data_IF_730643878103
#
_entry.id   IF_730643878103
#
_cell.length_a   1.000
_cell.length_b   1.000
_cell.length_c   1.000
_cell.angle_alpha   90.00
_cell.angle_beta   90.00
_cell.angle_gamma   90.00
#
_symmetry.space_group_name_H-M   'P 1'
#
loop_
_entity.id
_entity.type
_entity.pdbx_description
1 polymer ?
#
# COMPACT_ATOMS: atom_id res chain seq x y z
N UNK A 1 -12.68 -16.68 3.57
CA UNK A 1 -12.28 -16.93 2.30
C UNK A 1 -12.49 -15.55 1.72
N UNK A 2 -13.66 -14.79 1.30
CA UNK A 2 -13.81 -13.36 1.36
C UNK A 2 -13.06 -12.59 1.55
N UNK A 3 -12.54 -12.70 2.64
CA UNK A 3 -11.60 -11.75 3.65
C UNK A 3 -10.39 -11.93 2.80
N UNK A 4 -9.79 -13.30 2.50
CA UNK A 4 -8.48 -13.38 1.86
C UNK A 4 -8.43 -13.04 0.15
N UNK A 5 -9.32 -13.34 -0.45
CA UNK A 5 -9.82 -12.96 -1.67
C UNK A 5 -9.75 -10.54 -1.99
N UNK A 6 -10.34 -10.42 -0.23
CA UNK A 6 -10.14 -8.88 -0.66
C UNK A 6 -8.87 -8.60 -0.52
N UNK A 7 -7.75 -8.87 0.94
CA UNK A 7 -6.80 -8.76 0.88
C UNK A 7 -5.77 -9.20 -0.35
N UNK A 8 -6.31 -9.91 -1.01
CA UNK A 8 -5.12 -10.69 -2.42
C UNK A 8 -5.58 -9.38 -3.12
N UNK A 9 -6.99 -9.12 -3.56
CA UNK A 9 -7.13 -7.74 -4.20
C UNK A 9 -6.43 -6.32 -4.44
N UNK A 10 -6.18 -6.26 -2.90
CA UNK A 10 -5.51 -4.88 -2.74
C UNK A 10 -4.36 -5.61 -3.18
N UNK A 11 -3.73 -6.36 -2.28
CA UNK A 11 -2.46 -6.96 -2.95
C UNK A 11 -2.05 -7.00 -4.34
N UNK A 12 -2.99 -7.13 -5.26
CA UNK A 12 -2.43 -6.60 -6.57
C UNK A 12 -1.98 -5.39 -7.14
N UNK A 13 -2.80 -4.58 -6.20
CA UNK A 13 -2.50 -3.03 -7.00
C UNK A 13 -1.70 -2.64 -6.26
N UNK A 14 -0.71 -2.62 -5.57
CA UNK A 14 0.30 -2.27 -4.19
C UNK A 14 1.69 -2.58 -5.58
N UNK A 15 1.76 -3.04 -6.12
CA UNK A 15 3.49 -3.10 -6.84
C UNK A 15 2.84 -1.86 -7.84
N UNK A 16 2.08 -1.82 -8.71
CA UNK A 16 1.76 -0.76 -9.47
C UNK A 16 1.27 0.64 -8.68
N UNK A 17 0.41 0.61 -7.57
CA UNK A 17 0.26 2.02 -7.03
C UNK A 17 1.63 2.36 -6.38
N UNK A 18 2.25 1.65 -5.30
CA UNK A 18 3.46 2.05 -4.68
C UNK A 18 4.66 2.66 -5.25
N UNK A 19 4.84 1.75 -6.89
CA UNK A 19 5.68 2.72 -7.55
C UNK A 19 5.44 3.93 -8.37
N UNK A 20 3.94 4.08 -8.25
CA UNK A 20 3.62 5.49 -8.44
C UNK A 20 3.19 6.42 -7.15
N UNK A 21 3.36 6.19 -6.18
CA UNK A 21 3.90 6.85 -5.23
C UNK A 21 5.08 7.48 -5.05
N UNK A 22 6.01 6.67 -5.16
CA UNK A 22 7.14 7.05 -5.26
C UNK A 22 7.26 7.58 -6.44
N UNK A 23 6.78 7.74 -7.66
CA UNK A 23 7.33 8.26 -8.72
C UNK A 23 6.44 10.15 -8.80
N UNK A 24 5.63 10.27 -7.83
CA UNK A 24 4.38 11.13 -7.87
C UNK A 24 5.38 12.40 -6.56
N UNK A 25 6.18 11.68 -5.33
CA UNK A 25 6.79 12.13 -4.49
C UNK A 25 8.18 12.60 -4.97
N UNK A 26 8.95 12.22 -5.81
CA UNK A 26 10.21 11.91 -6.36
C UNK A 26 10.10 13.62 -7.53
N UNK A 27 8.96 13.59 -7.95
CA UNK A 27 8.76 14.74 -8.94
C UNK A 27 8.78 16.35 -8.60
N UNK A 28 8.35 16.36 -7.18
CA UNK A 28 8.52 17.22 -6.41
C UNK A 28 9.02 17.46 -5.40
N UNK A 29 10.23 16.79 -5.00
CA UNK A 29 11.16 16.39 -4.25
C UNK A 29 11.86 17.66 -3.70
N UNK A 30 12.74 18.10 -5.21
CA UNK A 30 13.29 19.47 -5.40
C UNK A 30 13.16 20.69 -5.08
N UNK A 31 11.32 20.75 -4.80
CA UNK A 31 10.88 21.85 -4.52
C UNK A 31 10.64 22.13 -2.23
N UNK A 32 10.64 20.63 -2.22
CA UNK A 32 11.11 20.79 -0.41
C UNK A 32 12.12 21.19 -0.16
N UNK A 33 11.79 22.33 1.11
CA UNK A 33 13.09 22.94 1.54
C UNK A 33 13.44 22.40 3.21
N UNK A 34 12.35 21.60 3.47
CA UNK A 34 12.49 21.53 4.83
C UNK A 34 13.46 20.24 4.92
N UNK A 35 14.39 20.20 5.92
CA UNK A 35 15.25 19.11 5.82
C UNK A 35 14.87 18.28 6.48
N UNK A 36 14.13 17.94 7.83
CA UNK A 36 13.11 17.02 8.34
C UNK A 36 11.95 16.04 7.60
N UNK A 37 11.67 16.87 6.63
CA UNK A 37 10.46 16.78 5.27
C UNK A 37 11.17 15.90 4.28
N UNK A 38 12.60 16.01 4.12
CA UNK A 38 13.37 15.37 3.09
C UNK A 38 13.93 14.17 3.25
N UNK A 39 14.25 14.28 5.06
CA UNK A 39 14.27 13.10 5.06
C UNK A 39 13.19 11.94 5.39
N UNK A 40 12.24 12.87 5.61
CA UNK A 40 10.45 11.52 5.94
C UNK A 40 10.21 11.02 3.67
N UNK A 41 10.66 11.88 3.38
CA UNK A 41 10.82 11.96 1.65
C UNK A 41 11.59 10.32 1.22
N UNK A 42 12.72 10.63 1.89
CA UNK A 42 13.70 9.21 2.00
C UNK A 42 13.58 8.03 2.15
N UNK A 43 12.95 7.97 3.27
CA UNK A 43 12.57 6.89 4.45
C UNK A 43 11.73 6.39 3.31
N UNK A 44 9.96 7.23 3.37
CA UNK A 44 8.94 6.60 2.50
C UNK A 44 9.56 6.21 1.14
N UNK A 45 9.92 7.06 0.09
CA UNK A 45 10.40 6.28 -1.20
C UNK A 45 11.15 4.50 -0.99
N UNK A 46 11.95 4.71 0.23
CA UNK A 46 12.69 2.98 0.51
C UNK A 46 11.87 1.94 0.88
N UNK A 47 10.70 2.59 1.90
CA UNK A 47 9.54 1.34 2.35
C UNK A 47 8.77 1.20 1.23
N UNK A 48 7.71 2.29 0.34
CA UNK A 48 7.07 2.35 -0.83
C UNK A 48 7.65 1.30 -2.08
N UNK A 49 9.44 0.98 -2.36
CA UNK A 49 9.98 0.06 -2.84
C UNK A 49 9.96 -1.07 -2.41
N UNK A 50 10.06 -1.22 -1.12
CA UNK A 50 9.84 -2.09 -0.69
C UNK A 50 8.70 -3.31 0.03
N UNK A 51 7.54 -2.53 -0.15
CA UNK A 51 6.04 -2.51 -0.47
C UNK A 51 5.90 -3.04 -2.11
N UNK A 52 5.87 -2.71 -2.55
CA UNK A 52 5.88 -3.26 -4.11
C UNK A 52 6.29 -4.28 -4.18
N UNK A 53 7.63 -4.71 -3.73
CA UNK A 53 8.32 -5.90 -4.50
C UNK A 53 7.63 -7.33 -3.39
N UNK A 54 7.38 -6.94 -2.26
CA UNK A 54 6.96 -8.08 -1.54
C UNK A 54 5.68 -8.23 -1.57
N UNK A 55 4.92 -7.39 -1.92
CA UNK A 55 3.55 -7.44 -2.76
C UNK A 55 3.36 -8.15 -3.93
N UNK A 56 4.67 -8.18 -4.83
CA UNK A 56 4.74 -8.69 -6.31
C UNK A 56 5.17 -10.26 -5.67
N UNK A 57 5.73 -10.67 -5.17
CA UNK A 57 6.32 -11.85 -4.62
C UNK A 57 5.17 -12.74 -4.17
N UNK A 58 4.08 -11.73 -3.26
CA UNK A 58 3.23 -12.57 -2.68
C UNK A 58 2.00 -12.85 -3.82
N UNK A 59 1.73 -11.52 -4.75
CA UNK A 59 0.99 -11.92 -5.90
C UNK A 59 1.11 -13.12 -6.81
N UNK A 60 2.67 -13.26 -7.01
CA UNK A 60 3.22 -14.32 -7.50
C UNK A 60 2.43 -15.68 -7.14
N UNK A 61 2.71 -15.99 -5.97
CA UNK A 61 2.38 -16.94 -4.96
C UNK A 61 1.18 -17.63 -5.72
N UNK A 62 -0.16 -16.28 -5.86
CA UNK A 62 -1.66 -16.59 -6.30
C UNK A 62 -1.45 -16.74 -7.75
N UNK A 63 -0.67 -16.11 -8.13
CA UNK A 63 -0.27 -17.03 -9.64
C UNK A 63 -0.15 -18.30 -10.33
N UNK A 64 1.12 -18.95 -9.02
CA UNK A 64 1.09 -20.68 -9.02
C UNK A 64 -0.02 -21.17 -8.71
N UNK A 65 -1.45 -20.83 -8.12
CA UNK A 65 -1.99 -21.64 -8.29
C UNK A 65 -3.21 -21.28 -8.76
N UNK A 66 -2.40 -20.93 -10.00
CA UNK A 66 -3.46 -20.78 -10.99
C UNK A 66 -4.32 -19.62 -11.39
N UNK A 67 -4.58 -18.54 -10.10
CA UNK A 67 -5.19 -17.35 -9.98
C UNK A 67 -4.80 -16.10 -10.96
N UNK A 68 -5.95 -15.97 -11.67
CA UNK A 68 -5.45 -14.62 -12.74
C UNK A 68 -5.43 -13.64 -12.34
N UNK A 69 -4.62 -13.13 -12.25
CA UNK A 69 -4.15 -11.78 -11.32
C UNK A 69 -3.76 -10.72 -13.06
N UNK A 70 -3.31 -11.19 -14.12
CA UNK A 70 -2.80 -10.55 -15.00
C UNK A 70 -3.16 -9.38 -15.75
N UNK A 71 -4.63 -9.65 -16.38
CA UNK A 71 -5.56 -9.14 -16.65
C UNK A 71 -5.67 -7.65 -15.96
N UNK A 72 -6.03 -7.95 -14.69
CA UNK A 72 -5.90 -6.45 -13.66
C UNK A 72 -4.90 -5.80 -13.47
N UNK A 73 -3.65 -6.54 -13.48
CA UNK A 73 -2.45 -5.47 -13.47
C UNK A 73 -2.29 -4.99 -14.77
N UNK A 74 -2.80 -5.61 -15.88
CA UNK A 74 -2.24 -4.91 -17.29
C UNK A 74 -3.23 -3.66 -17.35
N UNK A 75 -4.23 -3.52 -17.09
CA UNK A 75 -5.25 -2.71 -17.07
C UNK A 75 -4.62 -1.65 -16.27
N UNK A 76 -4.23 -1.99 -14.42
CA UNK A 76 -4.12 -0.85 -13.84
C UNK A 76 -2.49 -0.42 -14.71
N UNK A 77 -1.59 -1.07 -15.14
CA UNK A 77 -0.35 -0.37 -15.51
C UNK A 77 -0.69 0.37 -16.67
N UNK A 78 -1.51 0.22 -17.28
CA UNK A 78 -2.20 1.19 -18.54
C UNK A 78 -2.71 2.38 -17.78
N UNK A 79 -3.80 2.17 -16.83
CA UNK A 79 -4.48 3.56 -15.86
C UNK A 79 -3.17 4.22 -15.49
N UNK A 80 -1.87 3.80 -14.92
CA UNK A 80 -0.70 4.16 -14.09
C UNK A 80 0.10 5.14 -15.42
N UNK A 81 0.07 4.55 -16.48
CA UNK A 81 0.87 5.27 -18.04
C UNK A 81 0.06 6.89 -17.59
N UNK A 82 -1.50 6.66 -18.13
CA UNK A 82 -1.96 7.74 -17.74
C UNK A 82 -1.57 8.76 -17.44
N UNK A 83 -1.96 8.18 -15.80
CA UNK A 83 -1.82 9.23 -15.05
C UNK A 83 -0.59 9.86 -14.30
N UNK A 84 0.86 9.64 -14.80
CA UNK A 84 1.63 9.83 -14.62
C UNK A 84 1.98 11.16 -15.81
N UNK A 85 1.15 11.34 -16.82
CA UNK A 85 0.98 12.31 -17.89
C UNK A 85 0.32 13.63 -17.06
N UNK A 86 -0.32 13.21 -15.97
CA UNK A 86 -1.16 14.62 -15.11
C UNK A 86 -0.19 15.56 -14.72
N UNK A 87 -0.68 16.44 -14.28
CA UNK A 87 0.17 17.31 -13.74
C UNK A 87 0.77 16.95 -11.95
N UNK A 88 2.03 17.03 -11.89
CA UNK A 88 2.56 16.64 -10.52
C UNK A 88 1.64 16.60 -9.27
N UNK A 89 0.92 18.15 -9.47
CA UNK A 89 -0.43 18.32 -8.09
C UNK A 89 -1.15 17.23 -8.35
N UNK A 90 -1.48 16.95 -9.36
CA UNK A 90 -2.93 16.00 -9.26
C UNK A 90 -2.31 14.32 -9.11
N UNK A 91 -0.88 14.23 -9.74
CA UNK A 91 -0.29 13.06 -9.14
C UNK A 91 0.04 12.92 -7.70
N UNK A 92 -0.01 14.28 -7.25
CA UNK A 92 0.63 13.82 -5.40
C UNK A 92 -0.61 13.66 -4.55
N UNK A 93 -1.81 14.45 -4.90
CA UNK A 93 -3.20 14.17 -4.84
C UNK A 93 -3.50 13.17 -4.50
N UNK A 94 -3.08 12.07 -5.60
CA UNK A 94 -3.56 10.96 -5.41
C UNK A 94 -2.91 10.34 -5.00
N UNK A 95 -1.78 10.19 -4.50
CA UNK A 95 -0.89 9.47 -3.75
C UNK A 95 -1.16 10.20 -2.22
N UNK A 96 -1.80 11.23 -1.76
CA UNK A 96 -2.24 11.31 -0.50
C UNK A 96 -3.57 10.47 -0.67
N UNK A 97 -4.11 10.56 -1.50
CA UNK A 97 -5.68 9.77 -1.18
C UNK A 97 -5.39 8.47 -0.81
N UNK A 98 -4.56 7.70 -1.82
CA UNK A 98 -3.88 6.17 -1.11
C UNK A 98 -3.63 5.68 0.03
N UNK A 99 -2.52 7.02 0.46
CA UNK A 99 -1.59 6.68 1.83
C UNK A 99 -2.83 7.33 2.49
N UNK A 100 -3.98 7.38 2.27
CA UNK A 100 -4.92 7.69 3.63
C UNK A 100 -5.60 6.28 3.94
N UNK A 101 -5.97 5.35 2.40
CA UNK A 101 -6.43 4.41 2.65
C UNK A 101 -5.78 3.39 3.44
N UNK A 102 -4.42 3.34 3.01
CA UNK A 102 -3.36 2.61 3.22
C UNK A 102 -3.43 2.66 4.96
N UNK A 103 -2.93 3.78 5.17
CA UNK A 103 -2.65 3.80 6.60
C UNK A 103 -4.27 3.73 7.00
N UNK A 104 -5.39 3.45 6.90
CA UNK A 104 -6.74 3.74 7.45
C UNK A 104 -6.39 2.28 7.73
N UNK A 105 -6.44 1.08 6.87
CA UNK A 105 -6.29 -0.39 6.97
C UNK A 105 -5.26 -1.17 7.20
N UNK A 106 -4.08 -0.18 7.26
CA UNK A 106 -3.23 -0.86 7.96
C UNK A 106 -3.87 -0.23 9.82
N UNK A 107 -3.94 0.06 10.28
CA UNK A 107 -4.68 0.63 11.53
C UNK A 107 -5.68 -0.45 12.12
N UNK A 108 -6.74 -0.70 11.10
CA UNK A 108 -7.80 -1.58 10.92
C UNK A 108 -7.22 -3.07 11.13
N UNK A 109 -5.93 -3.55 10.81
CA UNK A 109 -5.37 -4.72 10.23
C UNK A 109 -4.63 -4.94 12.00
N UNK A 110 -3.89 -4.15 12.34
CA UNK A 110 -3.61 -4.02 13.42
C UNK A 110 -4.54 -4.04 14.91
N UNK A 111 -5.32 -3.77 14.50
CA UNK A 111 -6.62 -3.25 15.80
C UNK A 111 -7.49 -4.53 16.11
N UNK A 112 -7.72 -4.97 15.17
CA UNK A 112 -8.37 -6.28 14.36
C UNK A 112 -7.30 -7.70 13.58
N UNK A 113 -6.51 -8.40 14.31
CA UNK A 113 -5.72 -9.08 13.66
C UNK A 113 -6.72 -10.40 13.12
N UNK A 114 -7.72 -11.23 13.64
CA UNK A 114 -8.67 -12.25 13.03
C UNK A 114 -8.84 -11.59 11.66
N UNK A 115 -9.14 -10.72 11.06
CA UNK A 115 -9.12 -10.31 9.53
C UNK A 115 -7.97 -11.48 8.86
N UNK A 116 -6.78 -11.60 9.80
CA UNK A 116 -5.86 -12.35 8.85
C UNK A 116 -6.26 -13.53 8.98
N UNK A 117 -6.62 -14.35 9.54
CA UNK A 117 -7.01 -15.78 10.12
C UNK A 117 -7.11 -16.91 9.22
N UNK A 118 -7.26 -16.44 7.43
CA UNK A 118 -7.22 -17.06 6.84
C UNK A 118 -6.24 -17.26 6.02
N UNK A 119 -5.12 -16.05 6.47
CA UNK A 119 -4.08 -16.28 6.04
C UNK A 119 -2.59 -17.08 6.42
N UNK A 120 -1.94 -17.72 5.74
CA UNK A 120 -0.52 -18.02 6.17
C UNK A 120 0.46 -17.31 7.20
N UNK A 121 1.05 -17.96 8.03
CA UNK A 121 2.11 -17.22 8.58
C UNK A 121 2.97 -16.03 8.30
N UNK A 122 3.09 -16.33 6.82
CA UNK A 122 4.40 -15.53 6.13
C UNK A 122 3.39 -14.40 5.19
N UNK A 123 1.96 -14.68 5.15
CA UNK A 123 1.22 -13.46 4.89
C UNK A 123 0.94 -12.42 5.97
N UNK A 124 0.34 -13.16 7.06
CA UNK A 124 0.52 -12.41 8.40
C UNK A 124 1.52 -11.45 8.42
N UNK A 125 2.58 -11.92 8.37
CA UNK A 125 4.05 -11.34 8.79
C UNK A 125 3.88 -10.14 7.71
N UNK A 126 3.95 -10.46 6.41
CA UNK A 126 3.79 -9.36 5.39
C UNK A 126 2.58 -7.97 5.48
N UNK A 127 1.57 -8.80 6.16
CA UNK A 127 0.20 -7.46 6.07
C UNK A 127 1.03 -7.26 7.10
N UNK A 128 0.93 -7.68 8.85
CA UNK A 128 1.18 -6.94 9.56
C UNK A 128 2.51 -6.11 9.64
N UNK A 129 3.78 -6.36 8.79
CA UNK A 129 4.91 -5.74 8.40
C UNK A 129 4.40 -4.71 7.73
N UNK A 130 3.62 -4.39 6.74
CA UNK A 130 3.03 -3.30 5.86
C UNK A 130 2.48 -2.59 6.44
N UNK A 131 1.18 -3.39 7.18
CA UNK A 131 0.06 -1.99 8.04
C UNK A 131 1.02 -1.22 8.96
N UNK A 132 2.03 -1.66 9.77
CA UNK A 132 2.94 -0.90 10.49
C UNK A 132 3.62 0.19 9.76
N UNK A 133 4.63 0.12 8.89
CA UNK A 133 4.89 1.03 7.76
C UNK A 133 4.21 2.28 7.20
N UNK A 134 3.20 2.24 6.92
CA UNK A 134 1.61 2.62 6.28
C UNK A 134 0.95 3.62 7.41
N UNK A 135 1.52 3.41 8.34
CA UNK A 135 0.96 3.94 10.03
C UNK A 135 1.92 5.08 10.11
N UNK A 136 3.07 4.83 9.64
CA UNK A 136 4.65 5.90 10.41
C UNK A 136 4.56 6.77 9.27
N UNK A 137 4.41 6.46 7.94
CA UNK A 137 4.77 7.29 6.70
C UNK A 137 3.02 7.82 6.34
N UNK A 138 2.68 7.60 6.97
CA UNK A 138 0.81 8.13 6.63
C UNK A 138 0.68 9.61 6.38
N UNK A 139 1.48 10.48 6.66
CA UNK A 139 1.71 12.07 6.52
C UNK A 139 2.22 12.11 5.40
N UNK A 140 3.24 11.73 5.06
CA UNK A 140 4.72 12.71 4.18
C UNK A 140 4.34 12.74 3.04
N UNK A 141 2.90 12.04 2.17
CA UNK A 141 2.82 12.18 0.64
C UNK A 141 1.71 14.08 1.23
N UNK A 142 0.78 13.72 2.11
CA UNK A 142 0.23 15.05 2.61
C UNK A 142 1.36 16.22 3.10
N UNK A 143 2.22 15.99 3.70
CA UNK A 143 2.83 17.42 3.96
C UNK A 143 3.50 17.62 3.04
N UNK A 144 4.04 16.67 2.26
CA UNK A 144 4.82 17.10 0.79
C UNK A 144 3.84 18.12 0.05
N UNK A 145 2.51 17.59 0.04
CA UNK A 145 1.82 18.57 -0.75
C UNK A 145 1.13 19.39 -0.24
N UNK A 146 1.36 19.47 1.33
CA UNK A 146 0.93 21.00 1.83
C UNK A 146 2.26 22.21 1.76
N UNK A 147 3.53 20.74 1.69
CA UNK A 147 4.63 22.66 1.40
C UNK A 147 4.82 22.84 -0.04
N UNK A 148 4.67 22.07 -1.17
CA UNK A 148 4.64 22.37 -2.04
C UNK A 148 3.53 23.25 -3.18
N UNK A 149 2.06 22.68 -2.87
CA UNK A 149 1.00 23.11 -3.30
C UNK A 149 -0.03 24.13 -2.40
N UNK A 150 -0.17 23.21 -1.53
CA UNK A 150 -1.22 23.70 -0.42
C UNK A 150 -2.69 24.14 -0.55
N UNK A 151 -3.18 23.45 -2.12
CA UNK A 151 -4.37 23.38 -2.22
C UNK A 151 -5.16 22.64 -2.14
N UNK A 152 -5.89 22.58 -0.97
CA UNK A 152 -7.05 21.75 -0.22
C UNK A 152 -8.09 21.96 -1.41
N UNK A 153 -8.43 22.46 -2.08
CA UNK A 153 -10.07 22.29 -3.06
C UNK A 153 -9.50 21.23 -3.98
N UNK A 154 -8.35 20.87 -4.40
CA UNK A 154 -8.14 20.03 -5.45
C UNK A 154 -7.63 18.82 -5.14
N UNK A 155 -6.88 19.10 -3.42
CA UNK A 155 -6.86 17.60 -3.18
C UNK A 155 -7.86 16.82 -2.34
N UNK A 156 -9.28 17.70 -1.68
CA UNK A 156 -10.17 17.22 -1.55
C UNK A 156 -11.06 16.61 -2.54
N UNK A 157 -11.26 17.31 -4.10
CA UNK A 157 -11.99 17.01 -5.01
C UNK A 157 -11.45 15.45 -5.47
N UNK A 158 -9.85 15.16 -5.54
CA UNK A 158 -8.96 14.24 -6.42
C UNK A 158 -9.36 12.99 -5.21
N UNK A 159 -9.20 13.59 -3.90
CA UNK A 159 -9.56 12.31 -2.35
C UNK A 159 -11.06 11.53 -3.02
N UNK A 160 -12.36 12.36 -3.03
CA UNK A 160 -13.37 11.77 -3.61
C UNK A 160 -13.61 10.99 -4.79
N UNK A 161 -12.63 10.90 -5.58
CA UNK A 161 -12.53 10.73 -6.88
C UNK A 161 -12.14 9.49 -6.54
N UNK A 162 -10.76 9.33 -5.66
CA UNK A 162 -10.18 8.14 -5.47
C UNK A 162 -10.68 7.38 -4.63
N UNK A 163 -12.20 7.94 -3.17
CA UNK A 163 -12.78 7.13 -2.51
C UNK A 163 -13.68 5.85 -3.73
N UNK A 164 -13.91 6.54 -4.59
CA UNK A 164 -15.51 5.57 -5.27
C UNK A 164 -14.62 4.77 -6.49
N UNK A 165 -13.53 4.88 -7.15
CA UNK A 165 -12.61 4.51 -7.86
C UNK A 165 -12.18 3.00 -7.12
N UNK A 166 -11.62 3.51 -5.90
CA UNK A 166 -10.66 1.90 -5.65
C UNK A 166 -11.35 1.22 -4.69
N UNK A 167 -12.89 1.79 -3.94
CA UNK A 167 -13.56 0.80 -3.25
C UNK A 167 -13.96 0.23 -4.24
N UNK A 168 -14.77 0.81 -5.40
CA UNK A 168 -15.79 0.17 -6.27
C UNK A 168 -14.46 -0.97 -7.23
N UNK A 169 -13.10 -0.71 -7.36
CA UNK A 169 -12.34 -1.35 -8.01
C UNK A 169 -11.62 -2.82 -6.99
N UNK A 170 -11.56 -2.41 -5.94
CA UNK A 170 -11.16 -3.43 -5.13
C UNK A 170 -12.55 -4.46 -4.57
N UNK A 171 -14.04 -4.06 -4.68
CA UNK A 171 -14.81 -4.72 -4.39
C UNK A 171 -14.70 -5.94 -5.89
N UNK A 172 -14.81 -5.17 -7.00
CA UNK A 172 -14.92 -5.62 -8.16
C UNK A 172 -13.70 -6.55 -8.39
N UNK A 173 -12.69 -6.75 -8.34
CA UNK A 173 -11.25 -7.50 -8.04
C UNK A 173 -11.57 -8.43 -7.06
N UNK A 174 -11.99 -8.54 -5.85
CA UNK A 174 -12.21 -9.50 -4.91
C UNK A 174 -13.81 -10.24 -5.23
N UNK A 175 -14.28 -9.53 -5.86
CA UNK A 175 -15.75 -10.86 -6.62
C UNK A 175 -14.84 -11.57 -7.89
N UNK A 176 -14.56 -10.82 -9.14
CA UNK A 176 -13.81 -11.68 -9.69
C UNK A 176 -12.68 -12.69 -9.35
N UNK A 177 -12.04 -12.68 -8.06
CA UNK A 177 -10.84 -14.01 -7.39
C UNK A 177 -12.11 -14.71 -6.86
N UNK A 178 -13.04 -14.65 -6.14
CA UNK A 178 -13.86 -15.53 -5.20
C UNK A 178 -14.77 -16.03 -6.12
N UNK A 179 -15.02 -15.74 -7.50
CA UNK A 179 -15.48 -16.62 -8.63
C UNK A 179 -14.68 -17.55 -9.28
N UNK A 180 -13.00 -17.41 -9.38
CA UNK A 180 -12.53 -18.44 -9.64
C UNK A 180 -12.24 -19.55 -8.83
N UNK A 181 -12.19 -19.05 -7.32
CA UNK A 181 -12.51 -20.14 -5.97
C UNK A 181 -13.84 -20.94 -6.60
N UNK A 182 -14.90 -20.90 -6.93
CA UNK A 182 -15.88 -21.63 -7.36
C UNK A 182 -15.42 -22.86 -7.92
N UNK A 183 -14.34 -22.93 -8.82
CA UNK A 183 -13.35 -23.89 -9.46
C UNK A 183 -12.24 -24.56 -9.14
N UNK A 184 -11.96 -24.38 -7.80
CA UNK A 184 -10.38 -24.65 -7.12
C UNK A 184 -10.96 -24.50 -5.69
N UNK A 185 -9.96 -25.75 -5.05
CA UNK A 185 -10.06 -25.75 -3.51
C UNK A 185 -8.82 -24.48 -2.97
N UNK A 186 -9.48 -23.67 -1.95
CA UNK A 186 -8.26 -22.58 -1.61
C UNK A 186 -7.05 -23.17 -1.35
N UNK A 187 -6.53 -21.79 -1.88
CA UNK A 187 -4.91 -22.65 -1.94
C UNK A 187 -4.30 -22.31 -0.65
N UNK A 188 -3.79 -23.24 -0.04
CA UNK A 188 -2.56 -23.11 0.78
C UNK A 188 -1.39 -22.13 0.45
N UNK A 189 -1.32 -20.82 0.68
CA UNK A 189 -0.50 -19.93 0.11
C UNK A 189 0.99 -20.17 1.19
N UNK A 190 1.49 -21.05 0.95
CA UNK A 190 2.75 -21.17 1.00
C UNK A 190 3.80 -20.65 0.37
N UNK A 191 4.11 -19.84 0.53
CA UNK A 191 5.63 -19.13 -0.80
C UNK A 191 6.17 -18.67 0.14
N UNK A 192 7.46 -19.01 -0.02
CA UNK A 192 8.91 -19.02 0.86
C UNK A 192 9.14 -17.19 0.73
N UNK A 193 7.99 -16.40 1.68
CA UNK A 193 8.30 -15.31 1.64
C UNK A 193 9.15 -14.97 3.01
N UNK A 194 9.59 -15.75 3.65
CA UNK A 194 10.87 -15.94 4.23
C UNK A 194 12.03 -15.09 4.30
N UNK A 195 12.26 -15.57 3.36
CA UNK A 195 13.01 -15.30 2.50
C UNK A 195 13.57 -13.53 2.16
N UNK A 196 12.65 -13.09 2.19
CA UNK A 196 12.39 -11.67 2.06
C UNK A 196 12.74 -11.00 3.44
N UNK A 197 12.13 -11.37 4.74
CA UNK A 197 12.16 -11.38 5.83
C UNK A 197 13.76 -11.48 6.88
N UNK A 198 14.87 -12.11 5.91
CA UNK A 198 16.41 -12.52 6.19
C UNK A 198 16.95 -11.30 6.28
N UNK A 199 16.68 -10.86 4.66
CA UNK A 199 17.03 -9.82 4.09
C UNK A 199 16.91 -8.10 4.92
N UNK A 200 15.22 -7.84 5.37
CA UNK A 200 14.80 -6.83 6.03
C UNK A 200 15.26 -7.07 7.58
N UNK A 201 16.11 -6.46 8.05
CA UNK A 201 16.98 -6.49 9.29
C UNK A 201 15.75 -5.94 9.99
N UNK A 202 14.53 -6.71 10.44
CA UNK A 202 13.87 -6.06 11.27
C UNK A 202 14.10 -6.22 12.68
N UNK A 203 15.29 -6.04 12.89
CA UNK A 203 15.71 -6.16 14.29
C UNK A 203 16.45 -4.49 14.40
N UNK A 204 16.40 -3.70 13.05
CA UNK A 204 16.84 -2.62 13.14
C UNK A 204 15.60 -1.68 12.65
N UNK A 205 14.77 -0.98 13.92
CA UNK A 205 13.67 -0.47 13.80
C UNK A 205 14.45 1.35 13.09
N UNK A 206 14.08 1.52 11.81
CA UNK A 206 14.59 2.66 11.76
C UNK A 206 14.01 3.75 11.90
N UNK A 207 13.09 3.77 12.76
CA UNK A 207 13.02 4.23 14.24
C UNK A 207 12.82 3.94 15.56
N UNK A 208 13.55 4.93 16.41
CA UNK A 208 13.74 4.11 17.64
C UNK A 208 12.25 3.56 18.67
N UNK A 209 12.53 2.19 19.17
CA UNK A 209 11.30 1.37 20.16
C UNK A 209 10.42 2.41 21.06
N UNK A 210 11.48 3.52 21.12
CA UNK A 210 10.56 4.58 22.05
C UNK A 210 9.32 5.41 21.02
N UNK A 211 9.77 5.27 19.79
CA UNK A 211 8.60 6.45 18.63
C UNK A 211 7.48 5.01 18.25
N UNK A 212 7.44 3.99 18.55
CA UNK A 212 6.51 3.11 18.19
C UNK A 212 5.55 2.93 19.36
N UNK A 213 5.92 2.38 20.80
CA UNK A 213 5.28 2.73 21.79
C UNK A 213 4.70 4.43 22.06
N UNK A 214 5.32 5.79 21.52
CA UNK A 214 4.62 6.56 21.61
C UNK A 214 3.56 6.76 20.72
N UNK A 215 3.41 6.13 19.33
CA UNK A 215 2.44 6.22 18.09
C UNK A 215 1.44 5.18 18.64
N UNK A 216 1.76 4.11 19.43
CA UNK A 216 0.59 3.14 19.66
C UNK A 216 0.12 3.70 20.67
N UNK A 217 0.65 4.37 21.99
CA UNK A 217 -0.48 4.90 23.28
C UNK A 217 -1.44 6.19 22.48
N UNK A 218 -0.86 6.99 21.27
CA UNK A 218 -1.66 7.72 20.96
C UNK A 218 -3.01 7.64 20.49
N UNK A 219 -2.65 6.28 19.66
CA UNK A 219 -3.32 6.11 18.39
C UNK A 219 -4.85 5.26 19.33
N UNK A 220 -4.22 4.39 20.36
CA UNK A 220 -5.42 3.61 21.41
C UNK A 220 -6.25 4.52 22.54
N UNK A 221 -6.39 6.21 21.69
CA UNK A 221 -6.87 7.32 22.80
C UNK A 221 -7.79 7.63 21.61
#
# INVERSE_FOLDING_TARGET
PIMSHLLTALSSTFPIGEQFFVHSVRNVRDKVKDEKLQAQIAAFIGQEAMHSKAHAEFNDAWRREDYNLDRFQAWLARKNIYVKTLHPKIQLAITCAFEHFTALLGGYILRHPEVLSTLDDDAVKLWVWHAIEEIEHRAVAFDVYQAVYGDDKIRRMIMRSVTTGFASLTLYSAIKLFMQDRKKSLPKIGGNISTYFRGANLNKPLFSRRRMEYNTLHIMK
#
